data_IF_318614303063
#
_entry.id   IF_318614303063
#
_cell.length_a   1.000
_cell.length_b   1.000
_cell.length_c   1.000
_cell.angle_alpha   90.00
_cell.angle_beta   90.00
_cell.angle_gamma   90.00
#
_symmetry.space_group_name_H-M   'P 1'
#
loop_
_entity.id
_entity.type
_entity.pdbx_description
1 polymer ?
#
# COMPACT_ATOMS: atom_id res chain seq x y z
N UNK A 1 13.84 -54.92 -14.22
CA UNK A 1 14.07 -53.82 -15.15
C UNK A 1 13.83 -52.78 -15.23
N UNK A 2 13.12 -51.65 -14.84
CA UNK A 2 11.97 -50.40 -15.73
C UNK A 2 13.22 -50.16 -17.12
N UNK A 3 12.04 -50.28 -17.65
CA UNK A 3 12.55 -49.54 -19.11
C UNK A 3 11.72 -48.45 -19.32
N UNK A 4 11.73 -47.43 -18.67
CA UNK A 4 10.91 -46.37 -18.76
C UNK A 4 11.11 -45.92 -20.25
N UNK A 5 10.01 -45.27 -21.06
CA UNK A 5 9.93 -44.85 -22.35
C UNK A 5 10.69 -43.67 -22.72
N UNK A 6 10.98 -43.57 -23.35
CA UNK A 6 11.79 -42.25 -23.66
C UNK A 6 11.03 -40.69 -23.57
N UNK A 7 9.60 -40.64 -23.74
CA UNK A 7 9.13 -39.58 -23.19
C UNK A 7 8.80 -39.39 -22.43
N UNK A 8 8.51 -40.24 -21.39
CA UNK A 8 8.16 -40.48 -19.87
C UNK A 8 9.67 -39.75 -18.91
N UNK A 9 11.10 -40.23 -20.29
CA UNK A 9 12.31 -39.73 -19.26
C UNK A 9 12.16 -38.11 -19.82
N UNK A 10 11.71 -37.88 -20.94
CA UNK A 10 12.05 -36.02 -20.82
C UNK A 10 10.80 -35.68 -19.68
N UNK A 11 9.71 -35.91 -19.50
CA UNK A 11 8.64 -35.39 -18.45
C UNK A 11 9.32 -35.55 -17.36
N UNK A 12 10.05 -36.27 -16.80
CA UNK A 12 11.13 -36.18 -15.50
C UNK A 12 12.12 -35.15 -15.32
N UNK A 13 12.70 -34.51 -16.18
CA UNK A 13 13.85 -33.98 -16.69
C UNK A 13 13.45 -32.36 -16.55
N UNK A 14 12.32 -32.23 -16.98
CA UNK A 14 11.82 -29.93 -16.85
C UNK A 14 11.54 -30.22 -15.85
N UNK A 15 11.44 -30.83 -14.40
CA UNK A 15 11.21 -29.82 -13.16
C UNK A 15 12.74 -29.52 -12.60
N UNK A 16 13.31 -30.21 -12.91
CA UNK A 16 14.50 -30.15 -12.81
C UNK A 16 15.31 -28.53 -13.37
N UNK A 17 15.00 -28.11 -14.80
CA UNK A 17 15.49 -27.15 -15.25
C UNK A 17 14.95 -25.98 -14.86
N UNK A 18 13.77 -26.05 -13.38
CA UNK A 18 13.51 -25.06 -12.89
C UNK A 18 14.02 -24.77 -11.83
N UNK A 19 15.50 -25.56 -11.64
CA UNK A 19 16.34 -25.23 -10.02
C UNK A 19 17.19 -24.78 -10.62
N UNK A 20 17.50 -25.04 -11.73
CA UNK A 20 19.19 -24.14 -12.47
C UNK A 20 18.55 -22.50 -11.89
N UNK A 21 20.23 -21.85 -11.78
CA UNK A 21 19.71 -20.49 -11.50
C UNK A 21 20.07 -19.87 -12.98
N UNK A 22 19.02 -19.01 -13.50
CA UNK A 22 19.23 -18.80 -15.05
C UNK A 22 20.60 -17.79 -15.13
N UNK A 23 21.22 -18.04 -15.94
CA UNK A 23 22.35 -17.64 -16.19
C UNK A 23 21.86 -15.56 -16.64
N UNK A 24 23.04 -15.46 -15.84
CA UNK A 24 22.99 -13.86 -15.46
C UNK A 24 23.28 -13.26 -16.91
N UNK A 25 22.36 -12.32 -17.72
CA UNK A 25 23.04 -11.25 -18.96
C UNK A 25 24.66 -10.93 -18.81
N UNK A 26 24.99 -11.05 -19.58
CA UNK A 26 26.01 -10.54 -20.10
C UNK A 26 26.12 -9.18 -19.55
N UNK A 27 25.80 -8.45 -20.23
CA UNK A 27 24.90 -6.96 -19.62
C UNK A 27 24.77 -6.16 -18.50
N UNK A 28 24.88 -7.54 -17.44
CA UNK A 28 24.15 -6.84 -15.95
C UNK A 28 26.34 -7.51 -15.05
N UNK A 29 26.80 -7.90 -15.95
CA UNK A 29 28.07 -8.87 -15.27
C UNK A 29 29.42 -8.00 -15.82
N UNK A 30 29.53 -7.18 -17.00
CA UNK A 30 30.37 -6.54 -18.01
C UNK A 30 29.75 -5.07 -17.92
N UNK A 31 30.00 -4.14 -16.97
CA UNK A 31 29.42 -2.84 -17.11
C UNK A 31 30.46 -2.10 -17.59
N UNK A 32 31.84 -2.59 -17.47
CA UNK A 32 32.61 -1.10 -18.32
C UNK A 32 32.99 -2.09 -19.54
N UNK A 33 32.24 -2.95 -20.56
CA UNK A 33 32.44 -3.60 -21.78
C UNK A 33 32.05 -2.78 -22.85
N UNK A 34 32.31 -1.41 -23.59
CA UNK A 34 31.74 -0.84 -24.56
C UNK A 34 30.91 -2.07 -25.87
N UNK A 35 31.40 -2.65 -25.69
CA UNK A 35 31.01 -3.49 -26.99
C UNK A 35 29.73 -4.80 -26.44
N UNK A 36 29.47 -4.51 -25.33
CA UNK A 36 28.00 -5.48 -24.97
C UNK A 36 27.05 -4.46 -25.17
N UNK A 37 26.61 -4.82 -26.49
CA UNK A 37 24.84 -3.85 -26.33
C UNK A 37 24.04 -3.99 -25.33
N UNK A 38 23.45 -2.84 -24.27
CA UNK A 38 22.70 -3.33 -23.53
C UNK A 38 21.40 -2.42 -24.01
N UNK A 39 19.68 -2.93 -24.09
CA UNK A 39 19.03 -2.46 -23.99
C UNK A 39 18.85 -1.02 -23.47
N UNK A 40 18.01 -0.23 -23.88
CA UNK A 40 17.91 1.42 -23.72
C UNK A 40 16.95 1.23 -22.89
N UNK A 41 17.14 2.16 -21.78
CA UNK A 41 16.15 2.05 -20.05
C UNK A 41 14.84 2.53 -21.02
N UNK A 42 13.79 2.02 -20.58
CA UNK A 42 12.65 2.27 -20.87
C UNK A 42 11.83 2.57 -19.64
N UNK A 43 11.26 4.18 -19.72
CA UNK A 43 10.29 4.85 -18.67
C UNK A 43 9.09 4.27 -18.76
N UNK A 44 8.92 3.62 -17.74
CA UNK A 44 7.28 3.26 -17.29
C UNK A 44 6.45 4.16 -16.41
N UNK A 45 5.51 4.26 -15.97
CA UNK A 45 4.55 5.47 -15.50
C UNK A 45 4.77 4.70 -14.04
N UNK A 46 4.73 5.43 -13.05
CA UNK A 46 4.37 5.46 -11.62
C UNK A 46 3.46 4.84 -11.18
N UNK A 47 2.38 4.57 -11.85
CA UNK A 47 0.87 4.40 -12.10
C UNK A 47 0.89 2.88 -12.50
N UNK A 48 1.69 2.08 -13.47
CA UNK A 48 1.49 1.01 -13.92
C UNK A 48 1.34 0.26 -13.83
N UNK A 49 -0.15 -0.18 -13.50
CA UNK A 49 -0.93 -1.78 -12.85
C UNK A 49 -1.55 -1.20 -11.57
N UNK A 50 -1.59 0.08 -11.56
CA UNK A 50 -2.21 0.73 -10.46
C UNK A 50 -3.72 0.52 -11.24
N UNK A 51 -4.77 0.57 -10.17
CA UNK A 51 -5.47 1.23 -10.65
C UNK A 51 -6.24 2.62 -10.51
N UNK A 52 -6.96 2.66 -11.66
CA UNK A 52 -7.27 4.41 -11.78
C UNK A 52 -8.32 4.65 -10.35
N UNK A 53 -8.49 5.49 -10.14
CA UNK A 53 -8.76 6.54 -8.74
C UNK A 53 -9.11 7.62 -9.11
N UNK A 54 -10.55 8.16 -9.60
CA UNK A 54 -11.25 8.88 -10.09
C UNK A 54 -11.32 10.16 -8.78
N UNK A 55 -10.85 11.46 -9.06
CA UNK A 55 -11.61 12.47 -7.81
C UNK A 55 -13.34 12.11 -7.53
N UNK A 56 -13.30 12.35 -6.49
CA UNK A 56 -14.83 12.02 -5.94
C UNK A 56 -14.96 13.67 -5.27
N UNK A 57 -16.28 14.03 -5.04
CA UNK A 57 -16.41 15.24 -3.56
C UNK A 57 -15.85 15.23 -2.42
N UNK A 58 -15.58 16.14 -2.07
CA UNK A 58 -15.12 16.04 -1.01
C UNK A 58 -16.23 15.49 0.14
N UNK A 59 -15.88 14.43 1.09
CA UNK A 59 -16.07 14.17 2.19
C UNK A 59 -17.00 15.30 2.98
N UNK A 60 -18.05 15.73 3.41
CA UNK A 60 -18.08 16.62 4.73
C UNK A 60 -17.77 16.13 6.01
N UNK A 61 -16.71 17.20 6.26
CA UNK A 61 -15.97 17.26 7.68
C UNK A 61 -16.68 17.26 8.71
N UNK A 62 -18.12 17.50 8.83
CA UNK A 62 -18.82 17.71 9.77
C UNK A 62 -19.31 15.94 10.25
N UNK A 63 -20.08 15.60 8.91
CA UNK A 63 -20.38 13.98 9.15
C UNK A 63 -19.16 13.17 9.21
N UNK A 64 -17.85 13.58 8.85
CA UNK A 64 -16.57 12.59 9.08
C UNK A 64 -16.31 12.94 10.78
N UNK A 65 -16.39 13.81 11.06
CA UNK A 65 -16.78 13.99 12.71
C UNK A 65 -17.75 13.49 13.88
N UNK A 66 -18.61 13.30 12.64
CA UNK A 66 -19.57 12.66 13.98
C UNK A 66 -19.85 11.23 14.03
N UNK A 67 -18.84 10.29 13.04
CA UNK A 67 -18.55 9.10 13.09
C UNK A 67 -17.58 8.52 13.70
N UNK A 68 -16.34 9.96 13.94
CA UNK A 68 -15.49 9.52 14.88
C UNK A 68 -15.11 10.32 16.59
N UNK A 69 -16.23 10.98 16.74
CA UNK A 69 -16.67 11.85 17.87
C UNK A 69 -16.92 10.40 18.97
N UNK A 70 -16.48 10.59 20.29
CA UNK A 70 -17.05 9.59 21.47
C UNK A 70 -18.69 10.25 21.19
N UNK A 71 -19.11 9.04 21.43
CA UNK A 71 -20.62 9.05 21.66
C UNK A 71 -20.94 9.36 22.70
N UNK A 72 -22.52 10.39 23.15
CA UNK A 72 -22.20 11.09 24.28
C UNK A 72 -22.84 9.37 25.38
N UNK A 73 -21.75 9.29 26.37
CA UNK A 73 -21.90 8.48 27.37
C UNK A 73 -20.71 7.30 26.93
N UNK A 74 -20.18 7.48 25.98
CA UNK A 74 -18.90 6.59 25.46
C UNK A 74 -17.49 6.94 26.09
N UNK A 75 -17.47 8.23 26.75
CA UNK A 75 -16.50 8.80 27.82
C UNK A 75 -16.68 8.51 29.04
N UNK A 76 -16.03 7.39 29.86
CA UNK A 76 -16.21 7.15 31.03
C UNK A 76 -15.95 8.34 31.84
N UNK A 77 -17.46 8.94 32.26
CA UNK A 77 -17.43 9.66 33.66
C UNK A 77 -18.89 9.50 33.66
N UNK A 78 -18.83 8.59 34.34
CA UNK A 78 -20.02 8.09 35.26
C UNK A 78 -20.14 9.16 36.45
N UNK A 79 -20.72 10.34 36.73
CA UNK A 79 -21.43 10.74 38.01
C UNK A 79 -20.27 12.01 38.44
N UNK A 80 -20.37 13.10 38.14
CA UNK A 80 -19.93 14.03 38.41
C UNK A 80 -21.28 15.08 38.59
N UNK A 81 -22.49 14.86 39.49
CA UNK A 81 -23.47 16.40 39.64
C UNK A 81 -22.60 17.19 40.33
N UNK A 82 -22.96 18.61 39.87
CA UNK A 82 -22.62 19.64 40.54
C UNK A 82 -21.93 20.94 40.13
N UNK A 83 -22.02 20.99 38.65
CA UNK A 83 -21.63 21.99 38.30
C UNK A 83 -22.58 23.37 37.39
N UNK A 84 -23.97 23.40 38.04
CA UNK A 84 -25.07 24.44 37.85
C UNK A 84 -24.44 25.80 38.63
N UNK A 85 -23.58 26.63 37.66
CA UNK A 85 -23.16 27.93 39.17
C UNK A 85 -22.85 29.01 38.75
N UNK A 86 -21.64 28.93 37.13
CA UNK A 86 -20.91 29.90 37.13
C UNK A 86 -22.11 31.22 35.77
N UNK A 87 -23.28 31.44 35.99
CA UNK A 87 -23.48 32.85 35.13
C UNK A 87 -23.74 33.70 35.98
N UNK A 88 -22.55 34.83 35.67
CA UNK A 88 -22.75 36.30 36.11
C UNK A 88 -21.68 36.77 36.37
N UNK A 89 -21.44 37.58 35.14
CA UNK A 89 -20.91 38.91 34.71
C UNK A 89 -20.23 39.03 33.43
N UNK A 90 -20.80 39.36 32.30
CA UNK A 90 -20.39 39.90 31.15
C UNK A 90 -20.30 41.39 31.95
N UNK A 91 -18.97 42.20 31.79
CA UNK A 91 -18.73 43.55 31.94
C UNK A 91 -18.95 44.23 30.84
N UNK A 92 -20.06 45.09 30.83
CA UNK A 92 -20.25 46.31 30.24
C UNK A 92 -19.34 47.61 30.34
N UNK A 93 -18.01 47.60 29.22
CA UNK A 93 -17.75 48.57 28.83
C UNK A 93 -17.58 48.50 27.44
N UNK A 94 -17.82 49.57 26.77
CA UNK A 94 -18.10 51.12 27.22
C UNK A 94 -18.08 52.23 25.73
N UNK A 95 -18.81 53.02 25.43
CA UNK A 95 -18.65 53.77 24.49
C UNK A 95 -17.28 54.74 23.93
#
# INVERSE_FOLDING_TARGET
MFKLPRPAALAAVLPLAGCMPATVPVGLVLPSDPNVTVPPPRYATVTRGVKDFGVVETKDWLELNRQVAPKAGSGGTGGMPGMDGMGGKRDSGGR
#
